data_IF_638765670193
#
_entry.id   IF_638765670193
#
_cell.length_a   1.000
_cell.length_b   1.000
_cell.length_c   1.000
_cell.angle_alpha   90.00
_cell.angle_beta   90.00
_cell.angle_gamma   90.00
#
_symmetry.space_group_name_H-M   'P 1'
#
loop_
_entity.id
_entity.type
_entity.pdbx_description
1 polymer ?
#
# COMPACT_ATOMS: atom_id res chain seq x y z
N UNK A 1 9.42 5.21 14.31
CA UNK A 1 8.10 4.50 15.07
C UNK A 1 7.90 5.74 16.21
N UNK A 2 9.13 5.60 17.07
CA UNK A 2 9.28 6.98 18.01
C UNK A 2 9.46 8.45 17.55
N UNK A 3 10.28 8.34 16.53
CA UNK A 3 10.09 10.12 15.91
C UNK A 3 8.95 10.31 15.55
N UNK A 4 8.18 9.36 15.12
CA UNK A 4 6.90 9.05 13.79
C UNK A 4 5.70 8.91 14.97
N UNK A 5 5.53 8.87 16.31
CA UNK A 5 4.64 8.67 17.02
C UNK A 5 3.81 8.07 17.43
N UNK A 6 4.38 6.68 16.58
CA UNK A 6 3.82 5.34 16.78
C UNK A 6 4.27 4.70 17.88
N UNK A 7 2.62 4.07 18.23
CA UNK A 7 3.17 2.84 19.57
C UNK A 7 3.65 1.93 18.92
N UNK A 8 4.98 1.25 20.10
CA UNK A 8 5.44 0.24 19.64
C UNK A 8 4.59 -1.11 19.30
N UNK A 9 3.61 -1.39 20.79
CA UNK A 9 3.09 -2.43 21.13
C UNK A 9 2.32 -2.93 19.76
N UNK A 10 1.29 -2.00 19.30
CA UNK A 10 0.76 -2.12 18.10
C UNK A 10 1.36 -2.91 16.83
N UNK A 11 2.95 -2.59 16.46
CA UNK A 11 3.82 -3.23 15.68
C UNK A 11 4.34 -4.73 16.63
N UNK A 12 4.22 -5.30 17.31
CA UNK A 12 5.17 -5.81 18.49
C UNK A 12 5.33 -7.22 17.46
N UNK A 13 4.66 -7.90 16.98
CA UNK A 13 4.71 -8.91 15.79
C UNK A 13 5.36 -8.98 14.84
N UNK A 14 6.00 -7.30 14.15
CA UNK A 14 6.29 -7.32 13.07
C UNK A 14 7.66 -6.86 13.52
N UNK A 15 8.12 -6.60 14.35
CA UNK A 15 9.13 -6.55 15.21
C UNK A 15 10.39 -7.77 15.33
N UNK A 16 9.12 -8.35 16.07
CA UNK A 16 9.64 -9.96 16.44
C UNK A 16 10.51 -10.55 15.52
N UNK A 17 9.55 -10.01 14.40
CA UNK A 17 10.44 -11.22 12.76
C UNK A 17 11.62 -10.70 12.67
N UNK A 18 12.43 -9.45 13.06
CA UNK A 18 13.62 -9.23 12.92
C UNK A 18 14.27 -9.00 14.29
N UNK A 19 13.71 -10.11 15.15
CA UNK A 19 14.46 -10.24 16.50
C UNK A 19 15.84 -10.94 16.34
N UNK A 20 15.99 -11.77 15.31
CA UNK A 20 17.19 -12.80 15.00
C UNK A 20 18.34 -12.15 14.19
N UNK A 21 17.99 -11.17 13.15
CA UNK A 21 18.30 -10.78 12.55
C UNK A 21 17.47 -11.02 11.13
N UNK A 22 18.11 -9.57 10.31
CA UNK A 22 17.84 -9.89 8.61
C UNK A 22 18.86 -9.61 7.97
N UNK A 23 18.76 -9.88 6.29
CA UNK A 23 19.72 -9.19 5.45
C UNK A 23 19.12 -7.84 5.26
N UNK A 24 20.14 -6.64 5.09
CA UNK A 24 19.19 -5.99 4.24
C UNK A 24 18.78 -5.92 2.97
N UNK A 25 17.50 -5.25 3.13
CA UNK A 25 16.90 -5.67 2.44
C UNK A 25 16.28 -3.54 1.16
N UNK A 26 15.50 -4.20 0.53
CA UNK A 26 15.41 -3.04 0.48
C UNK A 26 13.58 -3.09 -1.01
N UNK A 27 13.25 -2.48 -1.45
CA UNK A 27 11.94 -2.62 -2.26
C UNK A 27 10.90 -1.16 -2.60
N UNK A 28 10.20 -1.20 -3.83
CA UNK A 28 8.93 -0.18 -3.97
C UNK A 28 7.57 -0.91 -3.83
N UNK A 29 6.84 0.31 -4.10
CA UNK A 29 5.37 -0.47 -4.60
C UNK A 29 5.06 0.43 -5.64
N UNK A 30 4.60 -0.32 -6.37
CA UNK A 30 3.80 0.12 -7.62
C UNK A 30 2.58 -0.27 -7.80
N UNK A 31 1.50 1.03 -7.82
CA UNK A 31 -0.56 0.35 -8.30
C UNK A 31 -0.44 0.33 -9.60
N UNK A 32 -0.73 -0.97 -9.55
CA UNK A 32 -0.75 -1.41 -11.07
C UNK A 32 -1.99 -0.83 -11.92
N UNK A 33 -2.78 -0.20 -11.48
CA UNK A 33 -3.78 0.70 -12.37
C UNK A 33 -3.29 1.83 -12.31
N UNK A 34 -2.70 2.30 -11.53
CA UNK A 34 -1.60 3.72 -11.70
C UNK A 34 -0.97 3.92 -12.54
N UNK A 35 -0.06 3.11 -12.68
CA UNK A 35 0.37 2.63 -13.58
C UNK A 35 -0.21 2.49 -15.52
N UNK A 36 -1.48 1.77 -15.19
CA UNK A 36 -2.22 1.93 -16.64
C UNK A 36 -2.61 3.29 -16.60
N UNK A 37 -3.01 3.91 -15.84
CA UNK A 37 -3.35 5.70 -16.42
C UNK A 37 -2.55 6.49 -16.27
N UNK A 38 -0.98 5.97 -16.10
CA UNK A 38 0.10 7.38 -16.48
C UNK A 38 0.70 6.81 -18.00
N UNK A 39 0.43 5.61 -18.44
CA UNK A 39 1.20 4.64 -19.65
C UNK A 39 -0.18 5.17 -20.58
N UNK A 40 -1.74 5.11 -20.62
CA UNK A 40 -2.82 5.62 -21.00
C UNK A 40 -3.22 7.07 -21.29
N UNK A 41 -2.28 7.57 -19.95
CA UNK A 41 -2.63 9.05 -20.00
C UNK A 41 -3.75 9.56 -19.47
N UNK A 42 -5.03 9.02 -19.20
CA UNK A 42 -6.07 8.08 -18.84
C UNK A 42 -5.75 9.46 -16.91
N UNK A 43 -7.05 10.61 -17.07
CA UNK A 43 -6.89 11.11 -15.98
C UNK A 43 -7.62 10.44 -14.37
N UNK A 44 -8.33 9.29 -15.05
CA UNK A 44 -9.06 8.70 -13.75
C UNK A 44 -9.09 7.58 -13.50
N UNK A 45 -8.50 7.09 -12.49
CA UNK A 45 -7.82 5.39 -12.55
C UNK A 45 -9.47 4.47 -12.59
N UNK A 46 -10.19 5.31 -12.22
CA UNK A 46 -11.68 4.80 -12.28
C UNK A 46 -12.07 4.00 -13.69
N UNK A 47 -11.56 4.75 -14.69
CA UNK A 47 -11.92 4.15 -15.90
C UNK A 47 -10.56 2.97 -16.67
N UNK A 48 -9.73 2.66 -15.66
CA UNK A 48 -8.84 1.64 -15.79
C UNK A 48 -9.60 0.11 -14.88
N UNK A 49 -10.34 0.61 -14.31
CA UNK A 49 -10.71 -0.40 -13.25
C UNK A 49 -12.12 -1.06 -13.75
N UNK A 50 -12.13 -2.31 -14.07
CA UNK A 50 -13.51 -2.75 -14.80
C UNK A 50 -14.65 -2.75 -13.51
N UNK A 51 -13.92 -3.14 -12.15
CA UNK A 51 -15.16 -2.58 -11.07
C UNK A 51 -14.73 -2.05 -9.86
N UNK A 52 -14.73 -0.61 -10.04
CA UNK A 52 -13.52 0.56 -9.87
C UNK A 52 -14.30 0.43 -7.75
N UNK A 53 -13.64 0.47 -6.51
CA UNK A 53 -14.22 0.27 -5.62
C UNK A 53 -13.92 1.68 -4.74
N UNK A 54 -15.00 2.48 -4.33
CA UNK A 54 -14.56 3.74 -3.85
C UNK A 54 -15.65 4.12 -2.56
N UNK A 55 -15.18 5.00 -1.92
CA UNK A 55 -16.47 5.04 -0.77
C UNK A 55 -17.91 5.54 -1.08
N UNK A 56 -18.95 4.67 -0.24
CA UNK A 56 -19.94 4.54 -0.78
C UNK A 56 -20.55 3.96 -1.91
N UNK A 57 -19.58 3.43 -2.61
CA UNK A 57 -20.06 1.94 -3.67
C UNK A 57 -19.52 0.85 -3.45
N UNK A 58 -20.49 0.24 -2.93
CA UNK A 58 -21.07 -0.73 -2.74
C UNK A 58 -22.58 -1.27 -3.04
N UNK A 59 -23.19 -1.60 -3.49
CA UNK A 59 -24.29 -2.20 -3.63
C UNK A 59 -24.51 -3.61 -2.77
N UNK A 60 -24.80 -3.66 -1.59
CA UNK A 60 -25.31 -4.47 -0.68
C UNK A 60 -26.79 -4.20 -0.47
#
# INVERSE_FOLDING_TARGET
MLEMGLNKEDYWWYRDLRRYGTVPHSGFGLGFERLIAYVTGVQNVRDVIPFPRTPRNASF
#
